data_IF_402655068363
#
_entry.id   IF_402655068363
#
_cell.length_a   1.000
_cell.length_b   1.000
_cell.length_c   1.000
_cell.angle_alpha   90.00
_cell.angle_beta   90.00
_cell.angle_gamma   90.00
#
_symmetry.space_group_name_H-M   'P 1'
#
loop_
_entity.id
_entity.type
_entity.pdbx_description
1 polymer ?
#
# COMPACT_ATOMS: atom_id res chain seq x y z
N UNK A 1 -2.23 -15.96 18.64
CA UNK A 1 -1.98 -16.52 17.17
C UNK A 1 -0.87 -15.17 16.28
N UNK A 2 0.28 -16.04 16.41
CA UNK A 2 1.16 -15.22 15.12
C UNK A 2 1.15 -15.47 13.61
N UNK A 3 -0.13 -16.52 13.39
CA UNK A 3 -0.11 -17.10 11.54
C UNK A 3 -0.51 -15.82 11.14
N UNK A 4 0.36 -15.17 10.25
CA UNK A 4 0.25 -14.27 8.88
C UNK A 4 -0.68 -14.05 8.03
N UNK A 5 -2.06 -15.44 8.31
CA UNK A 5 -2.97 -15.30 7.67
C UNK A 5 -4.14 -14.64 8.56
N UNK A 6 -3.98 -14.69 9.75
CA UNK A 6 -4.79 -13.93 11.02
C UNK A 6 -4.29 -12.09 11.15
N UNK A 7 -3.66 -11.84 10.55
CA UNK A 7 -2.65 -10.47 10.61
C UNK A 7 -3.15 -9.94 9.27
N UNK A 8 -3.81 -10.86 7.86
CA UNK A 8 -4.22 -10.21 6.67
C UNK A 8 -5.77 -9.69 6.79
N UNK A 9 -6.38 -11.10 8.02
CA UNK A 9 -7.55 -10.79 8.39
C UNK A 9 -7.94 -9.57 8.69
N UNK A 10 -7.04 -9.44 10.09
CA UNK A 10 -7.35 -8.03 10.68
C UNK A 10 -6.59 -6.75 10.71
N UNK A 11 -5.90 -6.91 9.76
CA UNK A 11 -5.48 -5.44 8.82
C UNK A 11 -6.67 -4.95 7.84
N UNK A 12 -7.23 -6.16 7.16
CA UNK A 12 -8.04 -6.00 5.84
C UNK A 12 -9.46 -5.41 7.11
N UNK A 13 -9.64 -5.83 8.00
CA UNK A 13 -11.18 -5.66 9.19
C UNK A 13 -10.84 -3.79 9.28
N UNK A 14 -9.54 -3.87 9.93
CA UNK A 14 -9.44 -2.72 10.19
C UNK A 14 -9.35 -1.35 9.54
N UNK A 15 -8.64 -1.38 7.77
CA UNK A 15 -8.84 -1.13 6.67
C UNK A 15 -10.17 -1.03 6.17
N UNK A 16 -11.29 -2.14 6.01
CA UNK A 16 -12.97 -1.55 5.75
C UNK A 16 -13.80 -1.03 6.53
N UNK A 17 -13.04 -0.92 8.03
CA UNK A 17 -13.71 0.02 8.79
C UNK A 17 -12.87 1.44 9.18
N UNK A 18 -12.17 1.78 8.31
CA UNK A 18 -11.56 2.80 7.71
C UNK A 18 -11.04 3.62 9.52
N UNK A 19 -10.39 2.24 10.19
CA UNK A 19 -9.31 2.53 11.37
C UNK A 19 -7.73 2.43 11.09
N UNK A 20 -7.70 3.59 10.64
CA UNK A 20 -6.60 3.73 9.88
C UNK A 20 -5.15 3.64 10.45
N UNK A 21 -5.16 4.37 12.21
CA UNK A 21 -4.28 4.27 13.03
C UNK A 21 -3.92 2.67 13.18
N UNK A 22 -4.97 1.80 13.53
CA UNK A 22 -5.17 0.66 13.16
C UNK A 22 -4.60 -0.79 12.37
N UNK A 23 -5.01 -0.01 11.14
CA UNK A 23 -4.64 -0.84 9.79
C UNK A 23 -3.38 -0.96 9.53
N UNK A 24 -2.71 0.48 9.48
CA UNK A 24 -1.28 0.71 9.41
C UNK A 24 -0.16 -0.13 9.65
N UNK A 25 0.31 -0.28 10.96
CA UNK A 25 0.99 -0.98 11.56
C UNK A 25 0.74 -2.50 10.76
N UNK A 26 -0.32 -3.03 11.27
CA UNK A 26 -0.58 -4.50 10.19
C UNK A 26 0.09 -4.83 9.18
N UNK A 27 -0.52 -4.04 8.13
CA UNK A 27 0.20 -4.22 6.84
C UNK A 27 1.73 -3.51 6.87
N UNK A 28 2.65 -2.77 7.71
CA UNK A 28 3.80 -2.86 7.84
C UNK A 28 3.68 -4.22 8.40
N UNK A 29 3.32 -4.73 9.06
CA UNK A 29 4.05 -6.03 9.76
C UNK A 29 3.55 -6.87 8.60
N UNK A 30 2.54 -7.24 7.52
CA UNK A 30 2.67 -7.87 6.69
C UNK A 30 3.44 -7.47 5.75
N UNK A 31 4.53 -5.99 5.31
CA UNK A 31 5.31 -6.16 4.48
C UNK A 31 6.57 -6.67 4.82
N UNK A 32 7.26 -6.41 5.81
CA UNK A 32 8.29 -7.14 6.33
C UNK A 32 7.92 -8.73 6.09
N UNK A 33 6.79 -8.88 7.06
CA UNK A 33 7.34 -10.85 6.95
C UNK A 33 7.14 -11.36 5.56
N UNK A 34 6.31 -10.43 4.39
CA UNK A 34 6.36 -10.96 2.94
C UNK A 34 7.74 -10.96 2.40
N UNK A 35 8.31 -9.79 2.84
CA UNK A 35 9.48 -9.34 1.99
C UNK A 35 10.82 -10.69 2.16
N UNK A 36 10.59 -11.01 3.57
CA UNK A 36 11.92 -12.18 3.96
C UNK A 36 11.29 -13.94 3.20
N UNK A 37 10.16 -13.67 2.86
CA UNK A 37 9.74 -14.81 2.74
C UNK A 37 11.01 -15.55 1.25
N UNK A 38 11.42 -16.88 1.00
CA UNK A 38 12.23 -17.34 -0.14
C UNK A 38 11.67 -17.45 -1.07
N UNK A 39 10.17 -17.81 -1.57
CA UNK A 39 9.79 -17.62 -2.64
C UNK A 39 8.16 -16.46 -2.43
N UNK A 40 8.96 -15.34 -3.19
CA UNK A 40 8.43 -13.97 -3.12
C UNK A 40 8.20 -13.71 -4.64
N UNK A 41 6.74 -13.43 -4.83
CA UNK A 41 6.67 -13.58 -6.94
C UNK A 41 6.56 -12.03 -6.48
N UNK A 42 6.38 -10.98 -4.96
CA UNK A 42 5.54 -9.69 -5.17
C UNK A 42 4.11 -9.61 -5.23
N UNK A 43 3.36 -10.58 -5.54
CA UNK A 43 2.09 -10.15 -5.56
C UNK A 43 1.52 -9.55 -3.82
N UNK A 44 2.28 -9.66 -3.09
CA UNK A 44 1.72 -9.76 -1.30
C UNK A 44 2.28 -8.46 -1.03
N UNK A 45 3.57 -8.02 -1.41
CA UNK A 45 4.18 -7.17 -1.61
C UNK A 45 3.65 -5.74 -2.20
N UNK A 46 3.10 -5.92 -3.22
CA UNK A 46 2.25 -4.74 -3.91
C UNK A 46 0.94 -4.70 -2.92
N UNK A 47 0.58 -5.74 -2.58
CA UNK A 47 -1.12 -5.31 -1.73
C UNK A 47 -0.52 -4.60 -0.86
N UNK A 48 0.59 -4.89 0.60
CA UNK A 48 0.43 -4.21 1.34
C UNK A 48 0.64 -2.76 1.00
N UNK A 49 1.85 -2.52 -0.09
CA UNK A 49 2.29 -1.55 -0.39
C UNK A 49 0.97 -0.66 -0.83
N UNK A 50 0.19 -0.91 -1.38
CA UNK A 50 -0.81 -0.22 -2.16
C UNK A 50 -2.00 0.17 -0.60
N UNK A 51 -2.18 -0.98 -0.54
CA UNK A 51 -3.26 -0.50 1.54
C UNK A 51 -2.57 0.59 1.77
N UNK A 52 -1.24 0.32 2.66
CA UNK A 52 -0.22 1.45 2.83
C UNK A 52 -0.19 2.70 1.91
N UNK A 53 -0.24 2.71 0.97
CA UNK A 53 -0.29 4.27 0.25
C UNK A 53 -1.69 4.79 0.53
N UNK A 54 -2.73 3.99 0.48
CA UNK A 54 -3.96 4.32 0.38
C UNK A 54 -4.32 4.92 1.90
N UNK A 55 -3.83 4.16 2.71
CA UNK A 55 -4.03 4.60 4.23
C UNK A 55 -3.33 6.05 4.89
N UNK A 56 -2.18 6.32 3.85
CA UNK A 56 -1.43 7.41 4.36
C UNK A 56 -2.22 8.76 3.61
N UNK A 57 -2.63 8.09 2.30
CA UNK A 57 -3.57 9.06 1.98
C UNK A 57 -4.76 9.72 2.27
N UNK A 58 -5.36 8.68 3.20
CA UNK A 58 -6.61 9.10 3.77
C UNK A 58 -6.44 10.32 5.20
N UNK A 59 -5.30 10.05 5.64
CA UNK A 59 -4.25 10.55 6.66
C UNK A 59 -3.98 12.02 6.51
N UNK A 60 -4.07 12.21 5.00
CA UNK A 60 -4.02 13.45 4.42
C UNK A 60 -2.16 13.06 4.20
N UNK A 61 -1.68 12.43 4.47
CA UNK A 61 0.39 12.11 4.51
C UNK A 61 0.63 12.07 3.52
N UNK A 62 0.79 12.62 2.26
CA UNK A 62 0.88 12.74 0.80
C UNK A 62 1.88 12.83 0.46
N UNK A 63 3.25 13.03 0.95
CA UNK A 63 4.13 12.25 0.92
C UNK A 63 4.53 11.05 1.03
N UNK A 64 4.21 10.76 2.12
CA UNK A 64 4.31 9.37 2.68
C UNK A 64 3.57 8.16 1.55
N UNK A 65 2.29 8.53 1.32
CA UNK A 65 1.04 8.36 0.26
C UNK A 65 2.02 8.21 -1.39
N UNK A 66 2.36 9.19 -1.11
CA UNK A 66 3.25 8.74 -3.02
C UNK A 66 4.47 7.95 -3.01
N UNK A 67 5.05 7.87 -1.91
CA UNK A 67 6.65 7.12 -1.73
C UNK A 67 5.98 5.64 -1.61
N UNK A 68 5.08 5.24 -1.01
CA UNK A 68 4.61 3.69 -1.11
C UNK A 68 3.64 3.60 -2.00
N UNK A 69 3.01 4.21 -2.89
CA UNK A 69 2.79 3.78 -4.12
C UNK A 69 3.96 4.28 -5.34
N UNK A 70 4.90 4.67 -5.36
CA UNK A 70 6.33 4.81 -6.06
C UNK A 70 6.99 3.30 -5.68
N UNK A 71 6.92 2.87 -4.84
CA UNK A 71 7.99 1.41 -4.39
C UNK A 71 7.08 0.26 -4.54
N UNK A 72 5.63 0.58 -4.80
CA UNK A 72 5.00 -0.52 -5.15
C UNK A 72 5.00 -0.45 -6.97
N UNK A 73 5.03 0.16 -7.60
CA UNK A 73 5.24 0.51 -8.95
C UNK A 73 7.20 0.07 -9.33
N UNK A 74 7.84 0.09 -8.30
CA UNK A 74 9.69 -0.35 -8.76
C UNK A 74 9.81 -1.74 -8.93
N UNK A 75 8.50 -2.39 -8.13
CA UNK A 75 8.50 -4.12 -7.97
C UNK A 75 8.33 -4.77 -9.12
N UNK A 76 9.21 -5.61 -9.75
CA UNK A 76 8.86 -6.53 -10.54
C UNK A 76 8.13 -7.78 -10.46
N UNK A 77 7.18 -7.79 -10.24
CA UNK A 77 6.01 -9.19 -10.09
C UNK A 77 6.04 -10.21 -11.37
N UNK A 78 6.70 -11.13 -10.76
CA UNK A 78 6.63 -13.02 -11.78
C UNK A 78 5.48 -12.88 -12.63
N UNK A 79 5.67 -12.93 -14.07
CA UNK A 79 4.55 -13.06 -14.92
C UNK A 79 2.95 -14.06 -14.72
N UNK A 80 3.48 -14.88 -13.54
CA UNK A 80 2.36 -15.73 -13.16
C UNK A 80 1.01 -14.53 -12.74
N UNK A 81 1.73 -13.37 -11.72
CA UNK A 81 0.65 -12.66 -11.49
C UNK A 81 0.54 -11.12 -11.92
N UNK A 82 1.51 -11.12 -12.76
CA UNK A 82 1.25 -9.56 -13.30
C UNK A 82 0.20 -9.01 -13.91
N UNK A 83 -1.04 -10.11 -14.62
CA UNK A 83 -2.38 -9.66 -14.81
C UNK A 83 -3.18 -9.20 -12.96
N UNK A 84 -2.90 -10.11 -12.39
CA UNK A 84 -3.58 -9.87 -10.83
C UNK A 84 -3.09 -8.35 -10.38
N UNK A 85 -2.10 -7.76 -10.42
CA UNK A 85 -1.37 -6.65 -9.97
C UNK A 85 -1.54 -5.50 -11.04
N UNK A 86 -2.16 -5.66 -12.13
CA UNK A 86 -2.01 -4.69 -13.24
C UNK A 86 -3.08 -3.17 -12.48
N UNK A 87 -4.51 -3.73 -12.31
CA UNK A 87 -5.43 -2.95 -11.55
C UNK A 87 -4.89 -2.21 -10.09
N UNK A 88 -3.86 -3.02 -9.57
CA UNK A 88 -3.43 -2.24 -8.51
C UNK A 88 -2.27 -1.55 -8.81
N UNK A 89 -1.54 -1.07 -9.73
CA UNK A 89 -0.54 -0.57 -10.43
C UNK A 89 -1.43 0.48 -11.08
N UNK A 90 -2.45 0.31 -11.59
CA UNK A 90 -3.19 1.83 -12.01
C UNK A 90 -3.45 2.13 -10.94
N UNK A 91 -4.71 1.36 -9.82
CA UNK A 91 -4.83 2.70 -8.74
C UNK A 91 -3.12 3.03 -7.72
N UNK A 92 -1.66 2.44 -7.97
CA UNK A 92 -1.37 2.99 -7.47
C UNK A 92 -1.05 4.34 -8.09
N UNK A 93 -0.49 4.35 -9.81
CA UNK A 93 -0.62 5.74 -10.89
C UNK A 93 -1.71 6.62 -10.47
N UNK A 94 -2.83 6.74 -9.83
CA UNK A 94 -3.59 7.75 -9.77
C UNK A 94 -3.62 8.29 -8.46
N UNK A 95 -3.16 7.13 -7.33
CA UNK A 95 -2.92 7.91 -6.04
C UNK A 95 -1.75 8.79 -6.30
N UNK A 96 -0.55 8.68 -7.04
CA UNK A 96 0.32 9.73 -7.24
C UNK A 96 0.40 10.81 -7.65
N UNK A 97 -1.17 10.61 -8.82
CA UNK A 97 -1.43 12.05 -9.34
C UNK A 97 -2.34 13.02 -8.33
N UNK A 98 -2.80 12.29 -7.40
CA UNK A 98 -3.75 12.77 -6.61
C UNK A 98 -3.51 13.49 -5.85
N UNK A 99 -1.88 12.77 -5.20
CA UNK A 99 -0.80 13.04 -4.06
C UNK A 99 -0.08 14.43 -4.22
N UNK A 100 -0.25 14.25 -5.76
CA UNK A 100 0.78 15.68 -6.26
C UNK A 100 -0.03 16.90 -6.26
N UNK A 101 -1.60 16.82 -6.68
CA UNK A 101 -2.38 17.63 -6.85
C UNK A 101 -2.81 17.95 -5.25
N UNK A 102 -3.00 17.40 -4.25
CA UNK A 102 -3.07 17.99 -3.11
C UNK A 102 -1.70 18.69 -2.53
N UNK A 103 -0.55 17.92 -2.61
CA UNK A 103 0.54 18.72 -2.63
C UNK A 103 0.67 20.06 -3.25
N UNK A 104 0.44 20.57 -4.41
CA UNK A 104 -0.12 21.24 -4.91
C UNK A 104 -0.41 22.80 -4.30
N UNK A 105 -1.79 22.00 -4.42
CA UNK A 105 -3.03 22.80 -3.50
C UNK A 105 -2.65 23.42 -2.57
N UNK A 106 -2.03 22.55 -1.57
CA UNK A 106 -1.32 23.22 -0.10
C UNK A 106 0.07 24.36 -0.06
N UNK A 107 0.76 23.84 -1.71
CA UNK A 107 1.77 25.09 -1.59
C UNK A 107 1.13 26.37 -1.91
N UNK A 108 -0.25 26.07 -2.84
CA UNK A 108 -0.83 28.11 -3.15
C UNK A 108 -1.47 28.53 -2.43
N UNK A 109 -1.59 28.06 -0.99
CA UNK A 109 -2.76 28.86 -0.36
C UNK A 109 -2.11 29.18 1.22
N UNK A 110 -0.10 29.34 1.21
CA UNK A 110 0.88 29.96 1.70
C UNK A 110 1.00 31.03 1.16
#
# INVERSE_FOLDING_TARGET
PESRFFLWTLAEIYYRSEQWDAALPRYRELLEAVQVLPENNHYNEINCLLHLAEIHFQRGEFEQAEARALDLLALRPEEIVWKRTDRKRERARELIDMCRREKAGERLVQ
#
